data_IF_423297156503
#
_entry.id   IF_423297156503
#
_cell.length_a   1.000
_cell.length_b   1.000
_cell.length_c   1.000
_cell.angle_alpha   90.00
_cell.angle_beta   90.00
_cell.angle_gamma   90.00
#
_symmetry.space_group_name_H-M   'P 1'
#
loop_
_entity.id
_entity.type
_entity.pdbx_description
1 polymer ?
#
# COMPACT_ATOMS: atom_id res chain seq x y z
N UNK A 1 0.46 -5.03 6.53
CA UNK A 1 -0.30 -3.77 7.25
C UNK A 1 -1.32 -3.94 7.41
N UNK A 2 -2.52 -3.83 7.49
CA UNK A 2 -3.68 -3.82 7.66
C UNK A 2 -4.91 -2.06 7.61
N UNK A 3 -5.31 -1.70 6.58
CA UNK A 3 -5.62 -0.94 6.58
C UNK A 3 -7.59 -0.82 6.95
N UNK A 4 -7.43 -0.42 8.64
CA UNK A 4 -8.50 -1.02 9.52
C UNK A 4 -9.60 0.38 8.92
N UNK A 5 -8.93 1.71 8.70
CA UNK A 5 -10.17 2.61 8.72
C UNK A 5 -10.60 2.82 7.29
N UNK A 6 -10.51 2.18 6.37
CA UNK A 6 -10.35 2.38 4.81
C UNK A 6 -10.23 3.82 4.53
N UNK A 7 -8.56 3.79 4.55
CA UNK A 7 -7.47 4.63 4.36
C UNK A 7 -7.75 4.99 2.34
N UNK A 8 -7.75 3.88 2.08
CA UNK A 8 -7.48 3.97 0.68
C UNK A 8 -8.64 3.70 -0.44
N UNK A 9 -10.12 3.17 0.54
CA UNK A 9 -11.36 3.61 -0.23
C UNK A 9 -11.74 2.20 -0.66
N UNK A 10 -11.11 1.10 -0.34
CA UNK A 10 -11.51 -0.49 -0.56
C UNK A 10 -12.33 -0.81 0.45
N UNK A 11 -12.64 -0.64 1.35
CA UNK A 11 -13.50 -1.03 2.23
C UNK A 11 -12.65 -0.98 3.79
N UNK A 12 -13.10 -0.94 5.05
CA UNK A 12 -12.38 -1.26 6.44
C UNK A 12 -11.68 -2.85 6.15
N UNK A 13 -10.51 -2.89 7.11
CA UNK A 13 -9.96 -4.09 7.22
C UNK A 13 -9.28 -4.72 6.21
N UNK A 14 -8.95 -3.65 5.32
CA UNK A 14 -8.27 -4.67 4.19
C UNK A 14 -6.52 -5.12 4.46
N UNK A 15 -6.65 -6.50 4.16
CA UNK A 15 -5.23 -6.19 4.17
C UNK A 15 -4.12 -6.29 3.11
N UNK A 16 -2.40 -5.48 3.46
CA UNK A 16 -1.98 -4.95 2.63
C UNK A 16 -0.46 -6.24 2.91
N UNK A 17 0.12 -6.26 1.84
CA UNK A 17 1.37 -6.46 1.47
C UNK A 17 2.43 -5.60 0.83
N UNK A 18 3.61 -4.82 1.17
CA UNK A 18 4.16 -4.13 0.56
C UNK A 18 4.90 -4.22 -0.10
N UNK A 19 4.72 -5.70 -0.82
CA UNK A 19 5.61 -6.14 -2.09
C UNK A 19 7.10 -5.72 -2.46
N UNK A 20 7.53 -5.84 -1.43
CA UNK A 20 9.18 -5.70 -1.47
C UNK A 20 9.71 -6.71 -2.71
N UNK A 21 9.81 -6.05 -3.71
CA UNK A 21 10.43 -6.15 -5.14
C UNK A 21 9.54 -6.42 -6.06
N UNK A 22 8.26 -6.07 -6.07
CA UNK A 22 7.81 -6.36 -6.76
C UNK A 22 6.47 -5.16 -7.67
N UNK A 23 7.50 -3.79 -7.38
CA UNK A 23 7.14 -2.89 -8.01
C UNK A 23 6.19 -2.13 -7.36
N UNK A 24 5.09 -2.60 -7.03
CA UNK A 24 3.58 -2.62 -6.14
C UNK A 24 3.66 -3.08 -4.93
N UNK A 25 2.33 -2.03 -4.36
CA UNK A 25 1.47 -2.09 -3.26
C UNK A 25 0.29 -3.18 -3.25
N UNK A 26 0.20 -4.42 -2.67
CA UNK A 26 -0.53 -5.20 -2.86
C UNK A 26 -2.15 -5.16 -2.07
N UNK A 27 -3.07 -4.79 -1.95
CA UNK A 27 -4.00 -5.63 -1.30
C UNK A 27 -5.06 -6.70 -1.21
N UNK A 28 -5.55 -7.39 -0.71
CA UNK A 28 -6.34 -8.12 -0.77
C UNK A 28 -7.78 -8.26 -0.67
N UNK A 29 -8.42 -8.04 -1.30
CA UNK A 29 -9.79 -7.73 -0.89
C UNK A 29 -10.72 -8.98 -0.14
N UNK A 30 -10.93 -9.05 1.07
CA UNK A 30 -11.45 -9.91 1.92
C UNK A 30 -12.45 -10.70 1.57
N UNK A 31 -13.63 -10.33 0.91
CA UNK A 31 -14.51 -10.82 0.60
C UNK A 31 -14.61 -11.31 -0.75
N UNK A 32 -14.10 -10.99 -1.55
CA UNK A 32 -13.95 -11.67 -3.11
C UNK A 32 -12.23 -12.62 -3.25
N UNK A 33 -11.64 -12.22 -2.62
CA UNK A 33 -9.89 -13.16 -2.56
C UNK A 33 -9.14 -12.27 -3.16
N UNK A 34 -9.67 -11.17 -4.46
CA UNK A 34 -9.00 -11.20 -5.70
C UNK A 34 -7.64 -9.26 -4.88
N UNK A 35 -6.64 -9.49 -5.88
CA UNK A 35 -5.62 -8.67 -5.43
C UNK A 35 -6.15 -7.38 -6.06
N UNK A 36 -5.95 -6.84 -5.39
CA UNK A 36 -5.84 -4.97 -6.13
C UNK A 36 -4.10 -5.12 -5.82
N UNK A 37 -3.76 -4.29 -7.27
CA UNK A 37 -2.30 -4.09 -7.55
C UNK A 37 -2.03 -2.37 -7.65
N UNK A 38 -1.50 -1.68 -6.95
CA UNK A 38 -1.30 -0.15 -7.02
C UNK A 38 0.31 -0.01 -7.56
N UNK A 39 0.32 0.02 -9.08
CA UNK A 39 1.55 0.09 -9.70
C UNK A 39 2.47 0.93 -8.79
N UNK A 40 3.35 1.05 -8.49
CA UNK A 40 4.78 2.44 -8.29
C UNK A 40 4.81 2.64 -9.54
N UNK A 41 5.07 4.10 -10.59
CA UNK A 41 5.84 4.48 -11.17
C UNK A 41 7.34 4.65 -11.16
N UNK A 42 8.03 3.76 -11.94
CA UNK A 42 9.61 4.05 -12.05
C UNK A 42 10.05 3.67 -10.37
N UNK A 43 9.64 2.32 -10.11
CA UNK A 43 9.82 1.29 -8.64
C UNK A 43 11.29 1.49 -8.70
N UNK A 44 12.18 1.93 -9.16
CA UNK A 44 13.87 1.64 -9.33
C UNK A 44 14.26 1.99 -7.56
N UNK A 45 15.12 0.31 -7.13
CA UNK A 45 15.30 0.49 -5.39
C UNK A 45 14.32 0.71 -5.01
N UNK A 46 12.83 0.25 -4.90
CA UNK A 46 11.43 0.24 -4.32
C UNK A 46 11.43 -1.12 -3.42
N UNK A 47 11.77 -0.93 -2.24
CA UNK A 47 12.03 -2.48 -1.91
C UNK A 47 10.84 -1.92 0.00
N UNK A 48 9.81 -1.47 -0.60
CA UNK A 48 8.79 -1.46 0.62
C UNK A 48 8.51 -2.01 1.78
N UNK A 49 8.94 -2.19 3.31
CA UNK A 49 8.73 -3.05 4.08
C UNK A 49 7.07 -2.76 4.84
N UNK A 50 7.34 -1.00 5.37
CA UNK A 50 6.07 -0.77 5.94
C UNK A 50 5.01 0.15 5.12
N UNK A 51 3.84 0.43 5.21
CA UNK A 51 3.30 0.97 5.05
C UNK A 51 2.08 2.06 6.26
N UNK A 52 1.61 3.40 5.71
CA UNK A 52 0.85 4.11 6.74
C UNK A 52 -0.29 4.90 5.87
N UNK A 53 -0.99 4.92 6.58
CA UNK A 53 -2.48 5.67 5.99
C UNK A 53 -2.64 7.01 6.90
N UNK A 54 -3.38 7.90 6.28
CA UNK A 54 -3.51 8.81 6.96
C UNK A 54 -5.04 9.64 6.36
N UNK A 55 -6.43 9.87 7.20
CA UNK A 55 -7.39 10.47 6.98
C UNK A 55 -7.45 11.98 7.44
N UNK A 56 -7.31 12.58 6.60
CA UNK A 56 -6.94 13.82 7.07
C UNK A 56 -8.58 14.78 7.34
N UNK A 57 -9.47 14.39 6.23
CA UNK A 57 -11.14 14.49 5.84
C UNK A 57 -11.65 13.60 5.60
N UNK A 58 -12.94 13.33 6.21
CA UNK A 58 -13.26 11.19 5.81
C UNK A 58 -14.26 12.06 4.59
N UNK A 59 -15.42 13.23 4.73
CA UNK A 59 -15.89 13.88 3.69
C UNK A 59 -15.14 14.22 2.06
N UNK A 60 -13.77 14.44 1.93
CA UNK A 60 -13.59 15.11 1.07
C UNK A 60 -12.81 13.92 0.28
N UNK A 61 -13.51 12.97 -0.16
CA UNK A 61 -13.26 11.66 -0.83
C UNK A 61 -11.24 11.57 -0.79
N UNK A 62 -10.93 10.88 -1.88
CA UNK A 62 -9.82 10.62 -2.57
C UNK A 62 -8.47 11.21 -1.53
N UNK A 63 -8.72 13.21 -1.86
CA UNK A 63 -8.55 14.37 -1.03
C UNK A 63 -7.61 14.63 -0.03
N UNK A 64 -8.75 13.85 0.93
CA UNK A 64 -8.52 14.15 2.18
C UNK A 64 -8.26 12.72 2.85
N UNK A 65 -7.18 12.19 1.86
CA UNK A 65 -6.93 10.85 2.54
C UNK A 65 -5.32 10.72 1.87
N UNK A 66 -4.48 10.01 2.23
CA UNK A 66 -2.98 9.95 2.21
C UNK A 66 -2.48 8.47 2.32
N UNK A 67 -1.75 8.16 1.54
CA UNK A 67 -1.18 6.73 1.87
C UNK A 67 0.55 6.89 1.41
N UNK A 68 1.42 6.39 2.26
CA UNK A 68 2.46 6.36 2.67
C UNK A 68 3.57 4.96 2.43
N UNK A 69 4.09 4.51 1.62
CA UNK A 69 5.32 3.54 1.70
C UNK A 69 6.67 4.24 2.04
N UNK A 70 7.56 3.09 2.85
CA UNK A 70 8.63 3.76 3.33
C UNK A 70 9.55 3.34 1.68
N UNK A 71 10.66 3.75 1.65
CA UNK A 71 11.28 3.85 0.63
C UNK A 71 12.35 2.97 0.89
N UNK A 72 12.64 1.73 0.75
CA UNK A 72 13.93 0.72 1.50
C UNK A 72 14.68 0.65 0.17
N UNK A 73 16.14 1.12 0.63
CA UNK A 73 17.12 0.57 -0.44
C UNK A 73 17.77 -0.86 0.24
N UNK A 74 17.20 -2.01 -0.73
CA UNK A 74 18.27 -2.83 -0.77
C UNK A 74 19.15 -3.26 -1.64
N UNK A 75 20.32 -3.96 -0.89
CA UNK A 75 21.45 -4.26 -2.04
C UNK A 75 20.99 -6.24 -2.28
N UNK A 76 20.76 -5.71 -3.56
CA UNK A 76 19.98 -7.35 -4.15
C UNK A 76 21.23 -8.31 -4.66
N UNK A 77 22.29 -8.06 -4.27
CA UNK A 77 23.76 -8.59 -4.88
C UNK A 77 24.22 -9.54 -3.70
N UNK A 78 23.63 -9.44 -2.15
CA UNK A 78 23.89 -10.69 -1.60
C UNK A 78 22.71 -11.43 -0.81
N UNK A 79 21.59 -11.47 -2.24
CA UNK A 79 20.53 -12.41 -1.44
C UNK A 79 21.26 -14.07 -1.81
#
# INVERSE_FOLDING_TARGET
WVDQFNTLGLGPNVPMAPGSGSDSLLALLPETGEWVVLRVPYPLGFFARGLDGRIDDPNAGWKGRGLWANYGSNLNWHI
#
